data_IF_832944383722
#
_entry.id   IF_832944383722
#
_cell.length_a   1.000
_cell.length_b   1.000
_cell.length_c   1.000
_cell.angle_alpha   90.00
_cell.angle_beta   90.00
_cell.angle_gamma   90.00
#
_symmetry.space_group_name_H-M   'P 1'
#
loop_
_entity.id
_entity.type
_entity.pdbx_description
1 polymer ?
#
# COMPACT_ATOMS: atom_id res chain seq x y z
N UNK A 1 3.30 -7.45 -19.97
CA UNK A 1 3.95 -6.98 -18.66
C UNK A 1 2.80 -6.37 -17.75
N UNK A 2 2.48 -6.43 -16.21
CA UNK A 2 1.41 -5.81 -15.42
C UNK A 2 2.60 -5.27 -14.59
N UNK A 3 2.76 -3.79 -14.52
CA UNK A 3 3.07 -2.78 -13.76
C UNK A 3 2.59 -2.00 -13.35
N UNK A 4 2.72 -1.63 -11.80
CA UNK A 4 2.09 -0.13 -11.39
C UNK A 4 3.14 0.43 -10.76
N UNK A 5 3.52 1.64 -10.32
CA UNK A 5 3.67 1.98 -9.45
C UNK A 5 2.97 2.96 -9.10
N UNK A 6 3.06 3.45 -7.64
CA UNK A 6 2.22 4.13 -6.97
C UNK A 6 3.00 4.56 -6.12
N UNK A 7 3.11 6.40 -5.44
CA UNK A 7 3.09 6.92 -3.96
C UNK A 7 1.73 7.65 -3.95
N UNK A 8 2.13 7.18 -2.35
CA UNK A 8 0.56 7.99 -1.73
C UNK A 8 1.07 8.01 -0.35
N UNK A 9 -0.33 7.35 0.72
CA UNK A 9 -0.14 7.69 1.84
C UNK A 9 -1.40 6.68 2.28
N UNK A 10 -0.61 5.66 3.29
CA UNK A 10 -1.95 4.90 3.79
C UNK A 10 -2.89 5.62 4.67
N UNK A 11 -4.10 5.13 4.37
CA UNK A 11 -5.54 5.49 4.89
C UNK A 11 -5.90 5.28 6.18
N UNK A 12 -5.06 4.14 6.91
CA UNK A 12 -5.00 3.70 8.05
C UNK A 12 -3.93 2.48 8.26
N UNK A 13 -3.58 2.00 9.62
CA UNK A 13 -2.37 1.35 9.81
C UNK A 13 -2.51 -0.39 8.97
N UNK A 14 -1.57 -0.77 8.19
CA UNK A 14 -1.99 -2.08 7.74
C UNK A 14 -2.60 -3.13 8.50
N UNK A 15 -2.88 -4.32 7.93
CA UNK A 15 -4.02 -4.82 9.05
C UNK A 15 -3.18 -6.43 8.27
N UNK A 16 -2.54 -6.88 9.42
CA UNK A 16 -1.33 -7.83 8.99
C UNK A 16 -2.40 -9.26 10.04
N UNK A 17 -2.07 -10.21 9.11
CA UNK A 17 -2.71 -11.52 8.98
C UNK A 17 -1.84 -12.34 8.68
N UNK A 18 -2.04 -14.08 8.99
CA UNK A 18 -1.71 -14.88 8.76
C UNK A 18 -2.70 -15.69 7.76
N UNK A 19 -1.97 -16.85 6.53
CA UNK A 19 -3.11 -17.41 5.82
C UNK A 19 -2.93 -19.09 6.99
N UNK A 20 -3.79 -20.00 6.10
CA UNK A 20 -3.54 -20.77 6.78
C UNK A 20 -2.41 -21.77 7.08
N UNK A 21 -1.47 -21.70 5.87
CA UNK A 21 -0.07 -22.01 5.88
C UNK A 21 1.03 -21.52 7.52
N UNK A 22 0.29 -20.45 7.62
CA UNK A 22 1.11 -19.08 8.74
C UNK A 22 2.06 -18.60 7.64
N UNK A 23 1.25 -17.74 6.27
CA UNK A 23 2.49 -17.14 5.98
C UNK A 23 1.68 -15.04 6.23
N UNK A 24 2.76 -14.78 6.43
CA UNK A 24 1.96 -13.45 6.49
C UNK A 24 1.96 -12.26 5.11
N UNK A 25 0.13 -11.67 5.65
CA UNK A 25 -0.01 -10.83 4.32
C UNK A 25 -0.81 -9.37 4.93
N UNK A 26 -0.20 -8.46 4.39
CA UNK A 26 -0.92 -7.08 5.39
C UNK A 26 -1.34 -7.12 4.08
N UNK A 27 -2.77 -6.56 4.61
CA UNK A 27 -3.63 -5.57 4.03
C UNK A 27 -3.50 -3.95 4.04
N UNK A 28 -3.78 -3.13 2.98
CA UNK A 28 -3.84 -1.87 3.14
C UNK A 28 -4.21 -1.14 2.05
N UNK A 29 -4.44 0.12 2.26
CA UNK A 29 -4.81 1.09 1.06
C UNK A 29 -4.54 2.64 1.31
N UNK A 30 -3.74 2.54 0.12
CA UNK A 30 -2.70 3.65 -0.41
C UNK A 30 -3.75 4.85 -1.02
N UNK A 31 -3.51 6.19 -0.41
CA UNK A 31 -4.44 7.26 -0.94
C UNK A 31 -3.87 7.97 -2.07
N UNK A 32 -3.72 8.23 -3.52
CA UNK A 32 -2.96 8.87 -4.56
C UNK A 32 -3.90 10.02 -4.46
N UNK A 33 -3.63 11.43 -4.48
CA UNK A 33 -3.82 12.80 -5.45
C UNK A 33 -4.03 12.86 -6.91
N UNK A 34 -4.96 13.17 -7.82
CA UNK A 34 -4.66 13.09 -8.98
C UNK A 34 -3.76 14.04 -9.40
N UNK A 35 -3.30 14.37 -10.14
CA UNK A 35 -2.01 15.16 -10.59
C UNK A 35 -2.28 16.26 -11.21
N UNK A 36 -3.61 15.95 -11.71
CA UNK A 36 -4.37 17.52 -12.60
C UNK A 36 -5.37 17.86 -11.85
N UNK A 37 -6.14 16.97 -10.71
CA UNK A 37 -7.08 17.58 -10.17
C UNK A 37 -7.36 17.11 -8.31
N UNK A 38 -5.96 17.88 -7.98
CA UNK A 38 -5.65 17.50 -6.51
C UNK A 38 -6.82 17.10 -5.52
N UNK A 39 -8.15 17.73 -6.11
CA UNK A 39 -9.45 18.02 -4.90
C UNK A 39 -10.16 15.85 -4.93
N UNK A 40 -9.36 15.53 -6.14
CA UNK A 40 -9.63 14.46 -6.46
C UNK A 40 -8.86 12.98 -5.69
N UNK A 41 -9.33 12.29 -5.19
CA UNK A 41 -8.58 10.90 -4.43
C UNK A 41 -8.55 10.25 -5.10
N UNK A 42 -7.66 9.24 -5.48
CA UNK A 42 -7.70 7.43 -5.85
C UNK A 42 -7.54 6.71 -5.04
N UNK A 43 -8.06 5.77 -4.02
CA UNK A 43 -7.82 4.69 -2.85
C UNK A 43 -7.33 3.24 -3.93
N UNK A 44 -6.17 2.74 -3.55
CA UNK A 44 -5.86 1.77 -4.10
C UNK A 44 -5.72 0.30 -3.07
N UNK A 45 -6.37 -0.83 -3.17
CA UNK A 45 -6.35 -1.60 -1.94
C UNK A 45 -4.82 -1.86 -2.72
N UNK A 46 -4.23 -2.46 -1.07
CA UNK A 46 -2.63 -3.18 -1.72
C UNK A 46 -2.69 -4.60 -0.97
N UNK A 47 -1.97 -5.44 -1.02
CA UNK A 47 -1.73 -6.35 -0.30
C UNK A 47 -0.06 -7.44 -0.43
N UNK A 48 0.35 -6.83 0.33
CA UNK A 48 1.38 -7.23 0.52
C UNK A 48 2.07 -8.89 1.11
N UNK A 49 3.30 -9.42 0.94
CA UNK A 49 3.43 -11.15 0.99
C UNK A 49 4.31 -11.21 1.57
N UNK A 50 4.76 -11.80 2.43
CA UNK A 50 5.51 -12.58 3.37
C UNK A 50 6.89 -11.25 4.07
N UNK A 51 7.67 -11.36 3.92
CA UNK A 51 8.93 -10.35 4.30
C UNK A 51 8.95 -9.17 3.46
N UNK A 52 7.60 -8.69 2.80
CA UNK A 52 6.95 -7.45 2.07
C UNK A 52 5.80 -6.85 3.32
N UNK A 53 5.03 -7.94 3.29
CA UNK A 53 4.19 -7.97 4.53
C UNK A 53 4.65 -7.61 5.66
N UNK A 54 5.92 -8.24 6.16
CA UNK A 54 6.13 -7.93 8.00
C UNK A 54 6.89 -6.46 7.53
N UNK A 55 7.76 -6.28 6.58
CA UNK A 55 8.13 -4.77 6.22
C UNK A 55 7.18 -3.62 6.37
N UNK A 56 6.33 -3.64 5.75
CA UNK A 56 4.81 -2.65 5.82
C UNK A 56 4.41 -2.42 7.14
N UNK A 57 4.08 -3.92 7.65
CA UNK A 57 3.42 -4.06 9.07
C UNK A 57 4.72 -3.05 9.57
N UNK A 58 5.65 -3.47 9.46
CA UNK A 58 6.81 -2.95 11.42
C UNK A 58 6.93 -1.75 10.79
N UNK A 59 6.98 -1.02 9.80
CA UNK A 59 7.90 0.47 9.30
C UNK A 59 6.56 1.76 8.86
N UNK A 60 5.41 1.14 8.22
CA UNK A 60 4.43 2.01 7.66
C UNK A 60 3.22 2.07 8.98
N UNK A 61 2.60 3.41 8.59
CA UNK A 61 1.33 3.72 9.72
C UNK A 61 0.52 4.83 8.61
N UNK A 62 -0.96 5.08 9.75
CA UNK A 62 -1.65 5.64 8.62
C UNK A 62 -0.85 7.23 8.85
N UNK A 63 -1.45 7.48 6.94
CA UNK A 63 -1.07 8.70 7.25
C UNK A 63 0.79 9.10 6.43
N UNK A 64 1.67 7.99 6.64
CA UNK A 64 2.33 7.88 6.62
C UNK A 64 2.93 7.52 5.09
N UNK A 65 3.79 8.14 4.09
CA UNK A 65 3.99 8.61 2.73
C UNK A 65 4.73 7.09 2.46
N UNK A 66 4.54 5.87 1.19
CA UNK A 66 5.02 5.14 0.48
C UNK A 66 5.01 4.88 -0.84
N UNK A 67 6.35 4.25 -1.42
CA UNK A 67 6.31 4.23 -2.74
C UNK A 67 6.26 2.59 -3.09
N UNK A 68 5.37 2.36 -3.67
CA UNK A 68 6.17 1.12 -4.00
C UNK A 68 5.39 0.86 -5.76
N UNK A 69 5.80 -0.58 -6.04
CA UNK A 69 5.07 -1.23 -7.32
C UNK A 69 4.66 -2.38 -6.86
N UNK A 70 4.29 -2.89 -8.15
CA UNK A 70 3.16 -4.44 -8.46
C UNK A 70 2.64 -4.32 -9.32
N UNK A 71 1.66 -5.65 -9.35
CA UNK A 71 0.58 -5.78 -10.44
C UNK A 71 -0.81 -5.81 -9.78
N UNK A 72 -1.54 -5.18 -11.10
CA UNK A 72 -2.82 -4.98 -10.49
C UNK A 72 -3.50 -6.90 -10.73
N UNK A 73 -4.29 -6.92 -10.19
CA UNK A 73 -4.85 -7.97 -9.93
C UNK A 73 -6.38 -7.98 -9.81
N UNK A 74 -7.59 -8.56 -10.61
CA UNK A 74 -8.51 -8.34 -10.60
C UNK A 74 -9.35 -10.18 -10.55
N UNK A 75 -9.87 -9.63 -8.97
CA UNK A 75 -10.58 -10.95 -7.90
C UNK A 75 -12.18 -10.93 -8.67
N UNK A 76 -12.18 -11.75 -8.92
CA UNK A 76 -14.18 -12.33 -9.75
C UNK A 76 -14.70 -12.95 -8.85
N UNK A 77 -15.42 -13.33 -8.37
CA UNK A 77 -16.28 -13.76 -7.40
C UNK A 77 -17.53 -13.36 -8.09
N UNK A 78 -18.70 -14.99 -7.39
CA UNK A 78 -20.24 -14.85 -7.47
C UNK A 78 -20.79 -14.50 -6.47
N UNK A 79 -22.08 -13.98 -6.36
CA UNK A 79 -22.42 -13.90 -4.80
C UNK A 79 -23.41 -14.49 -5.02
N UNK A 80 -24.73 -14.89 -3.93
CA UNK A 80 -25.50 -15.33 -3.24
C UNK A 80 -26.64 -16.30 -4.64
N UNK A 81 -26.91 -14.80 -5.11
CA UNK A 81 -28.17 -14.56 -6.42
C UNK A 81 -27.10 -14.94 -7.63
N UNK A 82 -26.06 -14.93 -7.38
CA UNK A 82 -25.22 -15.75 -8.75
C UNK A 82 -24.97 -14.77 -10.10
N UNK A 83 -25.12 -13.37 -9.05
CA UNK A 83 -24.61 -11.75 -9.91
C UNK A 83 -23.10 -12.19 -9.75
N UNK A 84 -22.20 -12.09 -10.45
CA UNK A 84 -20.94 -11.40 -10.83
C UNK A 84 -20.47 -10.31 -10.54
N UNK A 85 -19.22 -10.27 -9.37
CA UNK A 85 -18.68 -9.09 -9.11
C UNK A 85 -17.01 -8.91 -9.42
N UNK A 86 -16.55 -7.94 -9.61
CA UNK A 86 -14.99 -7.93 -9.91
C UNK A 86 -14.10 -6.79 -9.06
N UNK A 87 -12.84 -7.17 -8.49
CA UNK A 87 -12.38 -5.80 -7.68
C UNK A 87 -11.25 -5.94 -7.87
N UNK A 88 -10.39 -5.00 -7.76
CA UNK A 88 -8.94 -4.52 -8.63
C UNK A 88 -8.38 -4.27 -7.45
N UNK A 89 -7.12 -5.13 -7.16
CA UNK A 89 -5.56 -4.80 -6.04
C UNK A 89 -4.65 -5.05 -6.50
N UNK A 90 -3.79 -4.39 -5.69
CA UNK A 90 -2.53 -4.10 -6.16
C UNK A 90 -1.43 -5.30 -5.44
N UNK A 91 -1.13 -6.32 -6.09
CA UNK A 91 -0.05 -7.05 -5.31
C UNK A 91 1.31 -6.44 -5.52
N UNK A 92 1.75 -5.94 -4.13
CA UNK A 92 2.98 -5.68 -4.09
C UNK A 92 4.06 -6.06 -3.98
N UNK A 93 5.05 -6.09 -5.11
CA UNK A 93 6.50 -6.54 -5.31
C UNK A 93 7.63 -5.77 -4.57
N UNK A 94 7.28 -4.93 -3.83
CA UNK A 94 8.54 -3.88 -3.39
C UNK A 94 7.88 -2.30 -2.92
N UNK A 95 7.98 -1.91 -2.06
CA UNK A 95 7.95 -1.44 -1.11
C UNK A 95 9.01 -0.06 -0.49
N UNK A 96 9.30 0.89 -0.29
CA UNK A 96 9.83 1.84 -0.34
C UNK A 96 9.68 2.96 0.62
N UNK A 97 10.49 2.94 1.58
CA UNK A 97 10.32 4.48 1.93
C UNK A 97 10.47 6.02 1.12
N UNK A 98 9.32 7.16 1.49
CA UNK A 98 9.61 8.31 0.51
C UNK A 98 10.10 9.29 1.55
N UNK A 99 11.05 10.10 0.94
CA UNK A 99 11.56 10.98 2.15
C UNK A 99 12.76 11.08 2.84
N UNK A 100 12.65 11.35 3.83
CA UNK A 100 13.69 11.29 4.98
C UNK A 100 13.05 10.56 6.00
N UNK A 101 13.50 9.37 6.41
CA UNK A 101 12.51 8.36 7.13
C UNK A 101 12.88 8.44 8.70
N UNK A 102 14.31 9.89 8.95
CA UNK A 102 14.61 10.38 10.40
C UNK A 102 13.36 11.17 10.18
N UNK A 103 12.46 12.00 9.11
CA UNK A 103 11.87 12.66 9.85
C UNK A 103 10.40 12.21 10.36
N UNK A 104 9.97 10.68 9.76
CA UNK A 104 9.04 10.15 10.31
C UNK A 104 9.41 9.38 11.89
N UNK A 105 10.07 9.28 12.26
CA UNK A 105 10.09 9.05 13.86
C UNK A 105 10.71 9.93 14.68
N UNK A 106 11.60 10.96 14.39
CA UNK A 106 12.08 11.90 15.67
C UNK A 106 12.21 13.12 14.68
N UNK A 107 12.96 13.40 14.84
CA UNK A 107 13.64 13.71 14.20
C UNK A 107 13.78 14.49 14.21
N UNK A 108 14.33 15.18 14.24
CA UNK A 108 14.60 15.84 13.76
C UNK A 108 14.51 16.53 12.75
N UNK A 109 15.62 16.48 12.66
CA UNK A 109 16.31 16.98 11.69
C UNK A 109 16.44 17.44 10.86
N UNK A 110 16.53 17.95 10.91
CA UNK A 110 16.59 17.65 9.75
C UNK A 110 16.96 18.00 9.27
N UNK A 111 17.10 17.94 8.37
CA UNK A 111 17.48 18.10 7.42
C UNK A 111 17.64 17.79 6.84
N UNK A 112 17.69 17.87 6.50
CA UNK A 112 17.99 17.64 5.66
C UNK A 112 17.99 17.47 4.97
N UNK A 113 18.11 17.31 4.43
CA UNK A 113 17.84 17.20 3.34
C UNK A 113 17.97 16.99 3.26
N UNK A 114 17.58 17.39 2.53
CA UNK A 114 17.47 17.28 2.06
C UNK A 114 16.69 16.62 1.68
N UNK A 115 17.27 16.56 1.33
CA UNK A 115 16.98 16.86 0.95
C UNK A 115 16.45 16.75 0.70
#
# INVERSE_FOLDING_TARGET
>A
MNTIVIKGRLTADPEMRKTTNGVPVANFTVAVDRTFNRDETDFFRCTAWRSTAEFVNQYFKKGQEILLNGEMQCNVWEDEDGEKHSSWSVQVVNAEFCGSKTESFDTPKKKTYKK
#
